data_IF_313899784473
#
_entry.id   IF_313899784473
#
_cell.length_a   1.000
_cell.length_b   1.000
_cell.length_c   1.000
_cell.angle_alpha   90.00
_cell.angle_beta   90.00
_cell.angle_gamma   90.00
#
_symmetry.space_group_name_H-M   'P 1'
#
loop_
_entity.id
_entity.type
_entity.pdbx_description
1 polymer ?
#
# COMPACT_ATOMS: atom_id res chain seq x y z
N UNK A 1 17.61 -6.35 -8.56
CA UNK A 1 18.03 -6.25 -7.25
C UNK A 1 17.52 -6.62 -6.31
N UNK A 2 18.03 -7.87 -5.10
CA UNK A 2 17.33 -9.15 -4.55
C UNK A 2 16.70 -7.95 -3.56
N UNK A 3 15.95 -8.71 -2.29
CA UNK A 3 14.94 -8.50 -1.15
C UNK A 3 16.24 -7.71 -0.28
N UNK A 4 15.92 -6.57 0.89
CA UNK A 4 16.70 -5.83 1.73
C UNK A 4 16.20 -6.46 3.14
N UNK A 5 16.45 -7.87 3.41
CA UNK A 5 15.93 -8.20 4.92
C UNK A 5 16.63 -7.81 6.02
N UNK A 6 16.22 -7.76 7.01
CA UNK A 6 16.58 -6.98 7.97
C UNK A 6 17.45 -7.99 9.12
N UNK A 7 17.80 -9.12 8.63
CA UNK A 7 18.19 -9.69 9.51
C UNK A 7 18.70 -11.50 8.94
N UNK A 8 19.55 -12.10 9.79
CA UNK A 8 19.66 -13.71 9.06
C UNK A 8 18.68 -14.74 9.71
N UNK A 9 17.72 -14.95 8.32
CA UNK A 9 16.41 -15.81 8.46
C UNK A 9 15.47 -14.96 8.44
N UNK A 10 15.80 -13.71 8.34
CA UNK A 10 14.48 -13.16 7.56
C UNK A 10 13.59 -13.31 6.50
N UNK A 11 14.44 -14.42 5.62
CA UNK A 11 14.04 -14.92 4.05
C UNK A 11 13.17 -16.28 4.48
N UNK A 12 14.30 -16.98 5.19
CA UNK A 12 13.35 -18.06 5.31
C UNK A 12 11.92 -18.00 6.06
N UNK A 13 11.89 -17.22 7.26
CA UNK A 13 10.83 -16.67 7.41
C UNK A 13 9.53 -16.31 7.02
N UNK A 14 10.13 -15.35 5.92
CA UNK A 14 9.00 -14.23 5.16
C UNK A 14 8.66 -15.65 3.79
N UNK A 15 9.47 -17.00 3.83
CA UNK A 15 9.06 -17.77 2.78
C UNK A 15 8.03 -18.65 3.66
N UNK A 16 8.30 -18.74 4.38
CA UNK A 16 7.46 -20.17 5.68
C UNK A 16 6.11 -19.59 5.36
N UNK A 17 5.72 -18.40 5.55
CA UNK A 17 4.94 -17.61 6.08
C UNK A 17 4.66 -16.53 5.03
N UNK A 18 4.11 -16.46 3.79
CA UNK A 18 4.39 -16.15 2.56
C UNK A 18 2.68 -14.53 3.06
N UNK A 19 2.53 -13.52 2.08
CA UNK A 19 1.70 -12.96 2.65
C UNK A 19 0.09 -12.62 2.24
N UNK A 20 0.09 -13.88 0.86
CA UNK A 20 -0.79 -14.16 0.14
C UNK A 20 -2.13 -15.07 1.13
N UNK A 21 -1.09 -16.17 1.95
CA UNK A 21 -1.73 -17.08 3.24
C UNK A 21 -2.30 -16.02 4.24
N UNK A 22 -1.23 -15.28 4.20
CA UNK A 22 -1.93 -14.48 5.45
C UNK A 22 -2.91 -13.71 5.62
N UNK A 23 -3.16 -13.09 4.45
CA UNK A 23 -3.86 -12.30 3.68
C UNK A 23 -5.51 -13.44 4.00
N UNK A 24 -5.49 -14.44 3.29
CA UNK A 24 -6.29 -15.38 3.37
C UNK A 24 -6.94 -15.82 4.45
N UNK A 25 -6.23 -16.31 5.21
CA UNK A 25 -6.08 -16.74 6.65
C UNK A 25 -7.17 -14.93 7.37
N UNK A 26 -6.71 -14.46 7.45
CA UNK A 26 -7.32 -12.89 7.65
C UNK A 26 -8.80 -13.01 7.27
N UNK A 27 -8.81 -13.03 5.76
CA UNK A 27 -10.22 -12.73 5.22
C UNK A 27 -11.07 -13.51 5.96
N UNK A 28 -10.67 -15.54 6.14
CA UNK A 28 -11.73 -16.10 6.37
C UNK A 28 -12.00 -16.07 8.11
N UNK A 29 -11.11 -15.58 8.55
CA UNK A 29 -11.61 -15.09 10.31
C UNK A 29 -12.16 -13.87 10.42
N UNK A 30 -11.93 -12.96 9.60
CA UNK A 30 -13.05 -11.47 9.88
C UNK A 30 -14.32 -12.12 9.34
N UNK A 31 -14.33 -12.76 7.73
CA UNK A 31 -15.82 -13.02 7.59
C UNK A 31 -16.49 -14.25 8.67
N UNK A 32 -16.05 -14.99 9.70
CA UNK A 32 -16.06 -15.89 10.40
C UNK A 32 -17.10 -15.94 11.45
N UNK A 33 -15.94 -14.01 12.05
CA UNK A 33 -16.32 -13.48 12.94
C UNK A 33 -17.57 -12.40 12.95
N UNK A 34 -18.12 -12.08 11.67
CA UNK A 34 -18.60 -11.31 11.23
C UNK A 34 -18.01 -9.69 11.52
N UNK A 35 -17.26 -9.26 11.15
CA UNK A 35 -16.23 -8.48 12.07
C UNK A 35 -17.06 -6.62 11.39
N UNK A 36 -17.21 -6.02 12.21
CA UNK A 36 -17.60 -4.67 12.13
C UNK A 36 -16.81 -3.77 12.58
N UNK A 37 -16.46 -2.63 11.31
CA UNK A 37 -15.52 -1.38 11.47
C UNK A 37 -16.33 -0.56 11.70
N UNK A 38 -16.18 0.90 12.98
CA UNK A 38 -16.65 1.31 13.15
C UNK A 38 -16.29 3.02 12.86
N UNK A 39 -16.86 3.72 11.79
CA UNK A 39 -16.44 4.67 10.96
C UNK A 39 -16.17 5.65 11.98
N UNK A 40 -15.01 6.59 11.88
CA UNK A 40 -14.71 7.48 12.85
C UNK A 40 -13.96 8.12 12.05
N UNK A 41 -14.19 9.40 11.73
CA UNK A 41 -13.33 10.75 10.68
C UNK A 41 -13.19 10.36 9.45
N UNK A 42 -11.91 10.26 9.46
CA UNK A 42 -11.56 10.15 8.03
C UNK A 42 -10.71 8.44 8.36
N UNK A 43 -10.65 7.43 8.73
CA UNK A 43 -10.76 6.68 9.20
C UNK A 43 -11.99 5.46 9.65
N UNK A 44 -11.51 3.94 9.96
CA UNK A 44 -12.37 3.36 10.45
C UNK A 44 -11.80 2.58 11.52
N UNK A 45 -12.62 2.13 12.92
CA UNK A 45 -11.70 1.37 13.66
C UNK A 45 -12.68 0.14 13.96
N UNK A 46 -11.20 -0.70 14.12
CA UNK A 46 -11.59 -2.38 14.10
C UNK A 46 -11.82 -2.42 15.51
N UNK A 47 -12.39 -3.46 16.02
CA UNK A 47 -12.35 -4.59 17.54
C UNK A 47 -11.87 -5.58 17.06
N UNK A 48 -10.77 -5.90 17.59
CA UNK A 48 -9.94 -7.57 17.25
C UNK A 48 -9.71 -8.26 18.76
N UNK A 49 -9.99 -9.61 18.53
CA UNK A 49 -9.35 -10.24 19.62
C UNK A 49 -8.09 -10.58 19.41
N UNK A 50 -7.65 -11.51 19.97
CA UNK A 50 -6.05 -12.13 20.30
C UNK A 50 -5.75 -12.73 19.05
N UNK A 51 -6.40 -13.53 18.42
CA UNK A 51 -5.94 -14.09 17.11
C UNK A 51 -6.34 -13.00 16.00
N UNK A 52 -7.45 -12.32 15.52
CA UNK A 52 -6.94 -11.26 14.39
C UNK A 52 -6.63 -10.14 14.81
N UNK A 53 -6.31 -9.99 15.99
CA UNK A 53 -5.18 -8.84 16.13
C UNK A 53 -3.49 -9.39 15.58
N UNK A 54 -3.08 -10.73 16.04
CA UNK A 54 -1.78 -11.55 15.04
C UNK A 54 -2.25 -11.36 14.01
N UNK A 55 -3.46 -12.13 13.52
CA UNK A 55 -3.58 -11.72 11.83
C UNK A 55 -3.31 -10.17 11.46
N UNK A 56 -3.83 -9.65 11.77
CA UNK A 56 -3.80 -7.93 11.29
C UNK A 56 -2.33 -7.27 11.57
N UNK A 57 -1.71 -7.66 12.60
CA UNK A 57 -0.64 -7.19 12.86
C UNK A 57 0.23 -8.13 11.07
N UNK A 58 0.36 -9.65 11.38
CA UNK A 58 0.87 -10.22 10.09
C UNK A 58 0.57 -9.53 8.79
N UNK A 59 -0.60 -9.51 8.20
CA UNK A 59 -0.89 -9.02 7.38
C UNK A 59 -0.59 -7.62 7.03
N UNK A 60 -0.56 -6.75 8.07
CA UNK A 60 -0.29 -5.82 7.66
C UNK A 60 -1.08 -4.66 7.83
N UNK A 61 -2.71 -4.76 8.04
CA UNK A 61 -3.73 -3.57 7.99
C UNK A 61 -3.94 -3.11 9.17
N UNK A 62 -3.85 -1.70 9.20
CA UNK A 62 -4.47 -0.61 10.15
C UNK A 62 -2.97 -0.29 10.86
N UNK A 63 -3.59 -0.20 11.95
CA UNK A 63 -2.32 0.20 13.28
C UNK A 63 -3.20 0.16 14.91
N UNK A 64 -2.37 -0.61 15.59
CA UNK A 64 -3.12 -0.85 16.95
C UNK A 64 -3.34 0.99 17.72
N UNK A 65 -4.54 1.08 18.30
CA UNK A 65 -4.69 1.98 19.43
C UNK A 65 -4.35 1.10 20.80
N UNK A 66 -4.23 1.95 21.50
CA UNK A 66 -3.66 1.68 23.37
C UNK A 66 -5.29 1.56 23.73
N UNK A 67 -5.37 0.19 24.17
CA UNK A 67 -6.73 0.15 24.51
C UNK A 67 -6.34 -0.10 26.35
N UNK A 68 -7.65 0.06 27.07
CA UNK A 68 -7.33 -0.03 28.29
C UNK A 68 -7.67 -1.57 28.71
N UNK A 69 -8.48 -2.42 28.42
CA UNK A 69 -8.92 -3.52 28.07
C UNK A 69 -8.08 -4.86 27.79
N UNK A 70 -7.82 -5.74 28.65
CA UNK A 70 -6.75 -6.71 28.20
C UNK A 70 -6.52 -7.53 26.91
N UNK A 71 -7.89 -7.77 26.68
CA UNK A 71 -7.86 -8.87 25.72
C UNK A 71 -8.93 -8.30 24.22
N UNK A 72 -8.48 -7.31 24.28
CA UNK A 72 -9.91 -6.58 22.93
C UNK A 72 -8.84 -5.33 22.30
N UNK A 73 -8.38 -5.23 20.90
CA UNK A 73 -7.55 -4.26 20.78
C UNK A 73 -8.12 -3.44 20.01
N UNK A 74 -8.53 -2.38 19.69
CA UNK A 74 -8.62 -1.46 18.22
C UNK A 74 -7.64 -0.88 17.28
N UNK A 75 -8.17 -1.66 16.06
CA UNK A 75 -7.24 -1.10 15.40
C UNK A 75 -7.44 0.14 14.25
N UNK A 76 -6.65 0.98 14.24
CA UNK A 76 -7.18 1.89 13.23
C UNK A 76 -6.80 1.83 11.82
N UNK A 77 -7.94 1.89 10.60
CA UNK A 77 -7.45 1.15 9.33
C UNK A 77 -7.21 2.73 8.93
N UNK A 78 -6.78 3.03 7.72
CA UNK A 78 -6.81 3.50 6.91
C UNK A 78 -8.03 3.63 5.40
N UNK A 79 -8.26 5.10 5.41
CA UNK A 79 -9.74 5.20 4.47
C UNK A 79 -9.74 3.60 3.13
N UNK A 80 -8.28 3.59 2.26
CA UNK A 80 -8.04 2.66 1.98
C UNK A 80 -8.19 1.52 2.01
N UNK A 81 -7.15 1.13 3.50
CA UNK A 81 -7.50 -0.31 3.93
C UNK A 81 -8.99 -0.96 4.49
N UNK A 82 -9.41 0.06 5.22
CA UNK A 82 -10.74 -0.38 5.46
C UNK A 82 -11.77 -0.28 4.25
N UNK A 83 -11.89 0.30 2.64
CA UNK A 83 -12.26 0.33 1.95
C UNK A 83 -12.16 -1.13 1.19
N UNK A 84 -10.87 -1.44 1.19
CA UNK A 84 -9.87 -2.56 0.34
C UNK A 84 -10.56 -3.78 1.36
N UNK A 85 -10.67 -3.75 3.19
CA UNK A 85 -11.12 -5.19 3.41
C UNK A 85 -12.86 -5.81 2.84
N UNK A 86 -13.64 -4.29 3.02
CA UNK A 86 -14.93 -4.52 2.54
C UNK A 86 -15.07 -4.19 1.16
N UNK A 87 -14.53 -4.17 0.50
CA UNK A 87 -15.43 -3.88 -1.16
C UNK A 87 -14.25 -5.26 -1.69
N UNK A 88 -12.89 -5.36 -1.78
CA UNK A 88 -12.40 -6.41 -2.57
C UNK A 88 -12.17 -7.39 -1.76
N UNK A 89 -12.23 -7.59 -0.78
CA UNK A 89 -11.66 -8.87 0.43
C UNK A 89 -13.09 -9.43 1.03
N UNK A 90 -14.13 -8.50 0.93
CA UNK A 90 -15.82 -8.72 1.18
C UNK A 90 -15.82 -9.39 2.57
N UNK A 91 -15.06 -8.71 3.54
CA UNK A 91 -14.96 -9.37 5.06
C UNK A 91 -14.99 -8.79 5.88
N UNK A 92 -15.34 -7.78 6.03
CA UNK A 92 -15.90 -6.30 7.36
C UNK A 92 -17.11 -5.62 6.67
N UNK A 93 -17.73 -5.41 7.13
CA UNK A 93 -18.98 -4.46 7.37
C UNK A 93 -18.86 -3.20 8.61
N UNK A 94 -19.01 -2.19 7.54
CA UNK A 94 -18.81 -0.90 7.64
C UNK A 94 -20.20 0.03 8.69
N UNK A 95 -20.12 0.28 9.80
CA UNK A 95 -21.06 1.04 10.69
C UNK A 95 -21.04 2.41 10.45
N UNK A 96 -22.00 3.06 10.59
CA UNK A 96 -21.93 4.39 11.06
C UNK A 96 -22.11 4.59 12.71
N UNK A 97 -22.27 6.18 12.89
CA UNK A 97 -22.35 6.42 14.80
C UNK A 97 -23.18 5.98 15.50
N UNK A 98 -24.36 5.50 14.28
CA UNK A 98 -25.76 4.96 14.76
C UNK A 98 -25.57 3.69 15.00
N UNK A 99 -24.84 2.47 14.53
CA UNK A 99 -24.59 1.41 14.32
C UNK A 99 -25.47 0.91 13.01
N UNK A 100 -26.14 2.04 11.74
CA UNK A 100 -26.29 1.62 10.63
C UNK A 100 -25.16 1.10 9.76
N UNK A 101 -25.24 -0.31 8.86
CA UNK A 101 -24.44 -0.64 7.90
C UNK A 101 -24.65 0.15 6.63
N UNK A 102 -23.07 0.97 5.95
CA UNK A 102 -23.09 1.29 5.15
C UNK A 102 -22.58 0.28 4.09
N UNK A 103 -24.10 0.79 2.70
CA UNK A 103 -23.60 -0.56 1.79
C UNK A 103 -22.09 0.25 0.67
N UNK A 104 -22.00 -0.01 -0.32
CA UNK A 104 -20.60 -0.12 -1.02
C UNK A 104 -20.35 1.27 -1.05
N UNK A 105 -22.03 1.86 -1.79
CA UNK A 105 -22.27 2.97 -2.93
C UNK A 105 -22.17 4.20 -1.99
N UNK A 106 -22.81 4.51 -0.34
CA UNK A 106 -22.67 5.03 0.40
C UNK A 106 -21.16 5.37 1.15
N UNK A 107 -20.40 4.14 1.18
CA UNK A 107 -18.93 4.06 1.86
C UNK A 107 -18.15 4.93 0.84
N UNK A 108 -18.62 4.29 -0.66
CA UNK A 108 -17.53 5.10 -1.05
C UNK A 108 -17.84 6.73 -1.77
N UNK A 109 -19.08 7.07 -1.92
CA UNK A 109 -19.47 8.65 -1.51
C UNK A 109 -18.74 9.46 -0.33
N UNK A 110 -19.01 8.45 0.72
CA UNK A 110 -18.47 8.86 2.10
C UNK A 110 -16.93 9.48 1.92
N UNK A 111 -16.19 8.05 1.53
CA UNK A 111 -15.13 8.59 1.37
C UNK A 111 -14.23 9.22 0.57
N UNK A 112 -14.94 9.62 -0.57
CA UNK A 112 -14.39 10.06 -1.80
C UNK A 112 -15.23 11.71 -1.20
N UNK A 113 -15.79 12.07 -1.07
CA UNK A 113 -16.45 13.74 -0.05
C UNK A 113 -15.46 14.14 0.83
N UNK A 114 -14.79 13.14 1.37
CA UNK A 114 -13.96 13.43 2.28
C UNK A 114 -12.45 13.27 2.22
N UNK A 115 -12.38 12.77 1.15
CA UNK A 115 -10.77 12.86 0.39
C UNK A 115 -10.94 12.61 -0.91
N UNK A 116 -10.78 13.96 -2.03
CA UNK A 116 -11.11 14.15 -3.60
C UNK A 116 -10.04 13.01 -3.90
N UNK A 117 -8.86 12.72 -3.77
CA UNK A 117 -7.82 12.09 -4.43
C UNK A 117 -8.13 10.44 -4.04
N UNK A 118 -9.02 10.21 -3.01
CA UNK A 118 -9.14 8.80 -2.80
C UNK A 118 -9.74 7.72 -3.75
N UNK A 119 -10.33 7.97 -4.71
CA UNK A 119 -10.36 7.06 -6.03
C UNK A 119 -9.25 6.42 -7.06
N UNK A 120 -8.52 7.39 -6.93
CA UNK A 120 -7.15 7.78 -7.48
C UNK A 120 -5.88 6.30 -6.43
N UNK A 121 -5.94 7.40 -5.09
CA UNK A 121 -4.96 6.50 -4.14
C UNK A 121 -5.62 5.07 -3.71
N UNK A 122 -6.60 4.62 -3.92
CA UNK A 122 -7.52 3.39 -3.70
C UNK A 122 -6.91 3.04 -4.62
N UNK A 123 -7.50 2.87 -5.90
CA UNK A 123 -6.83 2.32 -6.96
C UNK A 123 -5.49 1.95 -6.97
N UNK A 124 -4.47 3.09 -6.88
CA UNK A 124 -2.98 2.41 -6.60
C UNK A 124 -3.10 1.58 -5.29
N UNK A 125 -3.18 1.79 -4.21
CA UNK A 125 -3.24 0.99 -2.61
C UNK A 125 -3.64 -0.66 -3.79
N UNK A 126 -4.94 -0.76 -4.12
CA UNK A 126 -5.90 -2.29 -4.62
C UNK A 126 -4.84 -2.91 -5.34
N UNK A 127 -4.43 -1.87 -6.78
CA UNK A 127 -3.69 -2.51 -7.33
C UNK A 127 -1.69 -3.32 -6.93
N UNK A 128 -1.44 -2.57 -5.40
CA UNK A 128 -0.50 -3.08 -5.23
C UNK A 128 -0.65 -4.36 -4.42
N UNK A 129 -1.80 -4.49 -3.63
CA UNK A 129 -2.73 -5.26 -3.01
C UNK A 129 -2.39 -6.46 -3.70
N UNK A 130 -3.17 -6.45 -5.14
CA UNK A 130 -3.25 -7.51 -5.62
C UNK A 130 -1.82 -8.27 -5.79
N UNK A 131 -0.76 -7.57 -6.32
CA UNK A 131 0.26 -7.87 -6.50
C UNK A 131 0.71 -7.97 -5.28
N UNK A 132 0.23 -8.55 -3.82
CA UNK A 132 1.13 -9.35 -2.86
C UNK A 132 1.87 -8.32 -2.20
N UNK A 133 1.69 -6.92 -2.54
CA UNK A 133 2.80 -5.79 -1.81
C UNK A 133 1.88 -5.75 -0.14
N UNK A 134 2.79 -5.48 0.79
CA UNK A 134 2.67 -5.15 1.85
C UNK A 134 2.57 -3.18 1.84
N UNK A 135 1.52 -2.67 1.56
CA UNK A 135 1.51 -1.09 0.99
C UNK A 135 1.30 -0.82 2.47
N UNK A 136 2.17 0.55 3.00
CA UNK A 136 2.44 1.47 4.24
C UNK A 136 1.97 2.71 3.48
N UNK A 137 1.56 3.67 4.69
CA UNK A 137 1.80 5.33 4.28
C UNK A 137 3.10 5.48 4.15
N UNK A 138 3.40 6.49 3.11
CA UNK A 138 4.88 6.97 2.82
C UNK A 138 4.86 8.03 3.27
N UNK A 139 4.43 8.79 4.11
CA UNK A 139 4.45 10.59 4.61
C UNK A 139 5.61 10.31 5.39
N UNK A 140 6.29 9.72 5.78
CA UNK A 140 7.52 10.08 6.62
C UNK A 140 9.03 9.79 5.08
N UNK A 141 8.79 9.80 3.88
CA UNK A 141 9.28 9.55 2.73
C UNK A 141 8.78 10.76 1.97
N UNK A 142 8.31 11.81 2.17
CA UNK A 142 7.37 12.63 1.34
C UNK A 142 6.67 11.53 0.18
N UNK A 143 6.11 10.86 0.55
CA UNK A 143 5.14 9.84 -0.90
C UNK A 143 4.24 9.07 -0.62
N UNK A 144 3.31 8.82 -1.51
CA UNK A 144 1.87 8.18 -0.82
C UNK A 144 1.92 7.31 -0.40
N UNK A 145 2.68 5.97 -0.67
CA UNK A 145 2.71 4.55 -0.12
C UNK A 145 3.89 4.77 0.02
N UNK A 146 4.88 3.30 0.60
CA UNK A 146 5.67 2.36 0.95
C UNK A 146 5.32 1.01 0.41
N UNK A 147 5.87 0.40 -0.41
CA UNK A 147 5.78 -1.39 -0.70
C UNK A 147 6.76 -1.61 -0.25
N UNK A 148 6.56 -3.05 0.65
CA UNK A 148 7.35 -3.83 1.30
C UNK A 148 7.05 -5.62 0.46
N UNK A 149 8.02 -6.29 0.14
CA UNK A 149 7.55 -7.73 -0.07
C UNK A 149 7.33 -8.56 0.86
N UNK A 150 7.45 -8.25 1.89
CA UNK A 150 6.70 -9.11 3.54
C UNK A 150 6.61 -7.47 4.39
N UNK A 151 6.19 -8.71 5.65
CA UNK A 151 6.31 -7.77 7.07
C UNK A 151 7.55 -6.57 7.38
N UNK A 152 7.00 -5.23 7.57
CA UNK A 152 8.82 -4.50 7.73
C UNK A 152 9.26 -4.74 8.77
N UNK A 153 9.26 -5.73 9.68
CA UNK A 153 10.02 -5.99 10.82
C UNK A 153 11.33 -6.91 9.85
N UNK A 154 10.87 -7.67 8.65
CA UNK A 154 11.41 -8.86 8.31
C UNK A 154 12.27 -8.35 6.88
N UNK A 155 11.69 -7.23 6.73
CA UNK A 155 12.47 -6.64 5.06
C UNK A 155 12.33 -5.78 5.18
N UNK A 156 13.11 -4.40 4.33
CA UNK A 156 12.77 -2.74 4.09
C UNK A 156 12.13 -2.61 3.16
N UNK A 157 11.45 -1.47 2.85
CA UNK A 157 10.61 -1.42 1.52
C UNK A 157 11.31 -1.39 0.95
N UNK A 158 11.03 -1.98 -0.70
CA UNK A 158 11.65 -1.63 -1.71
C UNK A 158 11.70 -0.31 -2.28
N UNK A 159 9.57 -0.29 -2.77
CA UNK A 159 9.34 1.19 -3.17
C UNK A 159 9.34 2.45 -2.59
N UNK A 160 9.43 3.47 -2.79
CA UNK A 160 8.94 4.55 -2.40
C UNK A 160 7.68 5.19 -3.86
N UNK A 161 6.82 5.20 -3.30
CA UNK A 161 5.54 4.85 -4.20
C UNK A 161 4.68 6.58 -4.05
N UNK A 162 4.24 7.11 -5.27
CA UNK A 162 4.20 8.29 -5.35
C UNK A 162 3.10 7.76 -6.83
N UNK A 163 1.78 8.51 -6.24
CA UNK A 163 0.30 8.17 -7.29
C UNK A 163 0.02 9.31 -8.16
N UNK A 164 0.10 9.08 -9.55
CA UNK A 164 -0.06 10.78 -10.33
C UNK A 164 -1.47 10.23 -10.86
N UNK A 165 -2.30 11.17 -11.12
CA UNK A 165 -3.33 10.93 -11.82
C UNK A 165 -2.90 11.66 -12.98
N UNK A 166 -2.92 11.34 -14.87
CA UNK A 166 -2.65 11.29 -15.68
C UNK A 166 -4.01 12.33 -16.31
N UNK A 167 -5.05 12.42 -15.92
CA UNK A 167 -6.15 13.52 -16.80
C UNK A 167 -5.87 14.46 -16.50
N UNK A 168 -5.54 15.21 -15.29
CA UNK A 168 -5.27 16.32 -14.56
C UNK A 168 -4.00 16.32 -14.59
N UNK A 169 -3.64 17.33 -15.27
CA UNK A 169 -2.13 18.21 -15.05
C UNK A 169 -2.09 18.67 -13.51
N UNK A 170 -3.11 18.36 -12.85
CA UNK A 170 -3.60 19.44 -11.30
C UNK A 170 -3.51 18.70 -9.99
N UNK A 171 -3.73 17.30 -10.30
CA UNK A 171 -4.65 16.51 -9.26
C UNK A 171 -3.74 16.30 -8.12
N UNK A 172 -2.69 16.19 -8.16
CA UNK A 172 -1.33 16.05 -6.79
C UNK A 172 -0.25 16.93 -6.68
N UNK A 173 -0.32 18.12 -7.80
CA UNK A 173 0.61 19.00 -8.36
C UNK A 173 2.59 18.43 -8.31
N UNK A 174 2.61 16.98 -8.00
CA UNK A 174 3.86 16.61 -7.86
C UNK A 174 4.93 16.34 -9.01
N UNK A 175 6.00 16.43 -9.12
CA UNK A 175 7.05 15.66 -10.29
C UNK A 175 6.31 16.63 -11.39
N UNK A 176 6.16 17.97 -11.37
CA UNK A 176 5.70 18.75 -12.81
C UNK A 176 7.28 19.40 -13.22
N UNK A 177 8.19 19.53 -12.36
CA UNK A 177 9.73 20.14 -12.66
C UNK A 177 10.81 19.22 -12.06
N UNK A 178 11.47 18.84 -12.96
CA UNK A 178 13.10 19.02 -12.77
C UNK A 178 13.53 18.57 -11.06
N UNK A 179 13.19 20.07 -10.70
CA UNK A 179 13.95 20.04 -9.47
C UNK A 179 12.83 19.18 -8.27
N UNK A 180 11.53 18.81 -8.49
CA UNK A 180 10.75 17.97 -7.80
C UNK A 180 11.36 16.05 -7.80
N UNK A 181 11.65 16.26 -9.38
CA UNK A 181 12.43 14.71 -9.66
C UNK A 181 13.33 14.60 -8.76
N UNK A 182 14.24 15.51 -8.52
CA UNK A 182 15.69 15.73 -8.05
C UNK A 182 15.62 15.88 -6.18
N UNK A 183 14.57 16.44 -5.59
CA UNK A 183 14.44 16.16 -4.45
C UNK A 183 13.57 14.79 -4.22
N UNK A 184 12.72 14.54 -4.83
CA UNK A 184 12.01 12.99 -4.67
C UNK A 184 13.03 11.51 -4.97
N UNK A 185 13.85 11.88 -5.93
CA UNK A 185 15.36 11.08 -5.92
C UNK A 185 16.02 10.55 -5.00
N UNK A 186 16.88 12.31 -4.05
CA UNK A 186 17.35 12.62 -3.23
C UNK A 186 16.38 11.50 -1.94
N UNK A 187 15.31 12.14 -1.74
CA UNK A 187 15.13 11.49 -0.40
C UNK A 187 14.92 9.89 -0.58
N UNK A 188 14.53 9.27 -1.24
CA UNK A 188 14.13 7.76 -1.95
C UNK A 188 15.75 7.37 -2.07
N UNK A 189 16.47 7.61 -2.14
CA UNK A 189 18.24 7.63 -2.43
C UNK A 189 18.50 7.23 -0.96
N UNK A 190 18.48 8.46 -0.04
CA UNK A 190 19.27 8.37 1.18
C UNK A 190 18.79 7.32 2.00
N UNK A 191 17.42 6.52 2.07
CA UNK A 191 17.24 5.45 2.62
C UNK A 191 17.03 3.95 1.59
N UNK A 192 17.73 4.26 0.35
CA UNK A 192 17.95 2.95 -0.57
C UNK A 192 16.96 2.31 -0.77
N UNK A 193 15.78 3.28 -0.88
CA UNK A 193 14.60 2.99 -1.84
C UNK A 193 14.35 3.29 -3.28
N UNK A 194 13.93 2.66 -4.16
CA UNK A 194 13.64 2.95 -5.58
C UNK A 194 12.35 3.66 -5.97
N UNK A 195 11.96 4.98 -6.24
CA UNK A 195 10.85 5.69 -6.86
C UNK A 195 9.82 4.56 -8.00
N UNK A 196 8.74 4.71 -7.18
CA UNK A 196 8.16 3.84 -8.18
C UNK A 196 6.50 5.38 -8.41
N UNK A 197 6.39 5.06 -9.68
CA UNK A 197 5.19 6.04 -10.05
C UNK A 197 4.23 4.95 -10.16
N UNK A 198 3.17 5.29 -9.85
CA UNK A 198 1.77 4.52 -10.69
C UNK A 198 1.07 5.87 -11.35
N UNK A 199 1.01 5.34 -11.92
CA UNK A 199 0.00 6.85 -13.34
C UNK A 199 -1.48 5.78 -13.63
N UNK A 200 -2.14 6.99 -12.97
CA UNK A 200 -3.61 6.18 -12.39
C UNK A 200 -4.51 7.20 -13.77
N UNK A 201 -5.01 6.60 -14.76
CA UNK A 201 -5.52 6.98 -16.05
C UNK A 201 -7.20 6.56 -15.78
N UNK A 202 -7.77 7.20 -15.76
CA UNK A 202 -9.34 7.17 -15.63
C UNK A 202 -9.60 7.05 -17.33
N UNK A 203 -10.54 6.32 -17.74
CA UNK A 203 -11.00 5.98 -19.03
C UNK A 203 -12.05 6.37 -19.85
N UNK A 204 -13.06 6.73 -18.34
CA UNK A 204 -14.42 6.89 -18.48
C UNK A 204 -14.83 7.68 -17.18
N UNK A 205 -15.16 8.97 -17.11
CA UNK A 205 -15.98 9.52 -16.05
C UNK A 205 -17.15 8.65 -15.60
N UNK A 206 -16.79 8.00 -13.99
CA UNK A 206 -17.94 7.45 -13.27
C UNK A 206 -17.15 7.91 -11.69
N UNK A 207 -17.93 8.86 -11.44
CA UNK A 207 -17.66 9.00 -10.03
C UNK A 207 -18.41 8.69 -8.75
N UNK A 208 -19.33 8.21 -9.12
CA UNK A 208 -20.46 7.66 -8.27
C UNK A 208 -20.81 6.73 -7.90
N UNK A 209 -20.06 5.17 -8.38
CA UNK A 209 -20.33 3.49 -7.73
C UNK A 209 -18.83 3.72 -7.93
N UNK A 210 -18.20 2.46 -6.65
CA UNK A 210 -17.37 2.12 -6.86
C UNK A 210 -16.77 1.17 -8.21
N UNK A 211 -17.73 1.09 -9.01
CA UNK A 211 -17.58 0.11 -10.62
C UNK A 211 -17.01 0.98 -10.97
N UNK A 212 -16.48 2.19 -10.82
CA UNK A 212 -15.64 3.27 -11.70
C UNK A 212 -14.17 2.64 -11.74
N UNK A 213 -13.72 1.83 -10.43
CA UNK A 213 -13.00 1.34 -10.41
C UNK A 213 -12.06 0.25 -11.46
N UNK A 214 -12.93 0.15 -12.28
CA UNK A 214 -12.34 -0.99 -14.00
C UNK A 214 -12.31 -0.22 -14.65
N UNK A 215 -12.29 1.18 -14.73
CA UNK A 215 -12.46 1.77 -15.68
C UNK A 215 -10.80 2.36 -15.57
N UNK A 216 -10.21 2.78 -14.56
CA UNK A 216 -9.12 2.74 -14.17
C UNK A 216 -7.82 1.90 -14.69
N UNK A 217 -6.85 2.26 -15.29
CA UNK A 217 -5.99 1.85 -16.08
C UNK A 217 -4.54 2.45 -14.81
N UNK A 218 -3.68 1.60 -14.99
CA UNK A 218 -2.89 1.64 -13.45
C UNK A 218 -1.36 1.38 -14.66
N UNK A 219 -0.13 2.06 -15.25
CA UNK A 219 0.86 2.46 -15.62
C UNK A 219 1.68 2.63 -14.42
N UNK A 220 2.97 1.54 -14.67
CA UNK A 220 3.65 1.56 -14.06
C UNK A 220 5.47 2.25 -14.44
N UNK A 221 6.38 2.95 -13.33
CA UNK A 221 7.26 3.55 -13.67
C UNK A 221 8.44 3.77 -12.59
N UNK A 222 9.21 2.69 -13.03
CA UNK A 222 10.29 2.81 -12.08
C UNK A 222 11.38 4.20 -12.12
N UNK A 223 11.39 4.70 -11.14
CA UNK A 223 12.86 5.97 -11.70
C UNK A 223 14.15 5.89 -10.71
N UNK A 224 15.44 4.87 -11.46
CA UNK A 224 16.57 5.08 -11.00
C UNK A 224 17.39 6.34 -10.98
N UNK A 225 18.25 6.34 -10.28
CA UNK A 225 19.46 7.13 -10.58
C UNK A 225 20.31 6.29 -11.40
N UNK A 226 20.90 7.15 -12.89
CA UNK A 226 21.46 6.50 -13.49
C UNK A 226 23.16 6.21 -12.69
N UNK A 227 23.20 4.91 -13.22
CA UNK A 227 24.49 4.69 -12.62
C UNK A 227 25.98 5.24 -13.09
N UNK A 228 26.96 5.77 -13.26
CA UNK A 228 28.18 5.76 -14.18
C UNK A 228 28.92 4.41 -14.39
N UNK A 229 28.81 3.66 -13.25
CA UNK A 229 29.49 2.27 -13.28
C UNK A 229 28.78 1.37 -14.35
N UNK A 230 27.69 1.51 -14.57
CA UNK A 230 27.07 0.70 -15.86
C UNK A 230 27.20 1.40 -16.94
N UNK A 231 28.29 2.19 -17.12
CA UNK A 231 28.21 2.80 -18.96
C UNK A 231 30.13 2.84 -18.89
N UNK A 232 30.38 2.38 -18.14
CA UNK A 232 31.76 2.35 -18.45
C UNK A 232 32.28 1.38 -18.90
N UNK A 233 33.41 1.38 -19.48
CA UNK A 233 34.03 0.45 -20.63
C UNK A 233 34.44 -0.72 -19.28
N UNK A 234 33.61 -2.20 -19.73
CA UNK A 234 34.14 -3.27 -19.16
C UNK A 234 36.19 -3.10 -19.11
N UNK A 235 36.44 -3.23 -18.54
CA UNK A 235 37.63 -3.45 -18.47
C UNK A 235 38.33 -4.93 -18.82
N UNK A 236 38.17 -5.37 -20.44
CA UNK A 236 38.65 -6.84 -20.38
C UNK A 236 40.08 -6.72 -20.01
N UNK A 237 39.88 -7.40 -18.83
CA UNK A 237 41.31 -8.71 -18.79
C UNK A 237 41.79 -8.97 -19.47
N UNK A 238 42.52 -9.03 -20.12
CA UNK A 238 43.60 -9.21 -21.16
C UNK A 238 43.72 -10.84 -20.74
N UNK A 239 42.95 -11.68 -21.72
CA UNK A 239 43.89 -12.91 -21.19
C UNK A 239 45.01 -13.17 -21.65
N UNK A 240 46.25 -13.12 -20.62
CA UNK A 240 47.46 -13.75 -20.63
C UNK A 240 47.41 -14.58 -21.04
N UNK A 241 47.12 -15.81 -21.78
CA UNK A 241 47.60 -17.48 -21.47
C UNK A 241 46.94 -17.65 -22.95
N UNK A 242 47.85 -17.50 -24.26
CA UNK A 242 48.33 -18.64 -25.46
C UNK A 242 49.62 -18.30 -25.12
N UNK A 243 50.40 -19.78 -25.54
CA UNK A 243 51.82 -19.91 -25.30
C UNK A 243 52.66 -19.56 -26.33
#
# INVERSE_FOLDING_TARGET
MGSRWKGKGAEVQALADPISEIVSQLQSSLISSNSKGLLSGTGVLLKADAELTDLLNRACFGRPRVTLEKNEQWFQLSTEEAFYLQHSLKCIKIVDHNDTELNGDELWKHMTSSRENFPILFKAFSHLRSKNWVVRSGSQYGVDFVAYRHHPALVHSEYAVLVLSAQDGNANGRLKVWSDFHCTLRLCGSVAKTLLILNIEEQQSCATSPSCLDNYVVEERTITRWSPEQGREKNVKSDSRVK
#
